data_IF_994525187041
#
_entry.id   IF_994525187041
#
_cell.length_a   1.000
_cell.length_b   1.000
_cell.length_c   1.000
_cell.angle_alpha   90.00
_cell.angle_beta   90.00
_cell.angle_gamma   90.00
#
_symmetry.space_group_name_H-M   'P 1'
#
loop_
_entity.id
_entity.type
_entity.pdbx_description
1 polymer ?
#
# COMPACT_ATOMS: atom_id res chain seq x y z
N UNK A 1 12.73 -23.54 12.34
CA UNK A 1 11.82 -24.05 10.92
C UNK A 1 10.74 -22.97 11.19
N UNK A 2 10.65 -22.53 9.16
CA UNK A 2 9.66 -22.20 9.32
C UNK A 2 8.20 -22.88 9.35
N UNK A 3 7.01 -22.12 10.00
CA UNK A 3 5.58 -23.12 10.30
C UNK A 3 4.94 -23.93 8.93
N UNK A 4 4.75 -24.91 9.29
CA UNK A 4 3.98 -25.08 7.78
C UNK A 4 3.27 -24.62 6.86
N UNK A 5 2.25 -23.51 7.67
CA UNK A 5 1.45 -22.90 6.73
C UNK A 5 1.66 -21.82 6.47
N UNK A 6 3.19 -20.88 6.99
CA UNK A 6 3.78 -20.21 6.33
C UNK A 6 4.59 -20.36 5.06
N UNK A 7 4.99 -20.96 4.94
CA UNK A 7 5.72 -22.30 3.96
C UNK A 7 4.96 -22.26 2.22
N UNK A 8 3.55 -22.57 2.84
CA UNK A 8 2.62 -22.85 1.79
C UNK A 8 1.88 -21.37 1.04
N UNK A 9 2.00 -20.59 2.42
CA UNK A 9 1.81 -19.18 1.52
C UNK A 9 2.84 -18.46 1.01
N UNK A 10 4.11 -18.62 1.64
CA UNK A 10 4.63 -18.17 0.60
C UNK A 10 5.16 -18.51 -0.40
N UNK A 11 5.15 -20.19 -0.98
CA UNK A 11 4.85 -20.81 -2.27
C UNK A 11 3.94 -20.51 -3.35
N UNK A 12 2.88 -20.06 -2.80
CA UNK A 12 2.14 -19.00 -3.18
C UNK A 12 2.05 -17.68 -3.71
N UNK A 13 2.98 -17.09 -3.10
CA UNK A 13 3.07 -15.75 -3.67
C UNK A 13 4.48 -16.23 -4.05
N UNK A 14 5.25 -17.16 -4.08
CA UNK A 14 6.09 -17.20 -5.51
C UNK A 14 5.85 -17.68 -6.94
N UNK A 15 4.38 -18.54 -6.46
CA UNK A 15 4.22 -18.49 -7.95
C UNK A 15 3.34 -17.18 -8.39
N UNK A 16 2.62 -16.67 -7.74
CA UNK A 16 2.20 -15.38 -8.38
C UNK A 16 3.38 -14.35 -8.55
N UNK A 17 5.02 -14.20 -7.86
CA UNK A 17 5.65 -13.05 -8.52
C UNK A 17 6.43 -13.71 -9.40
N UNK A 18 6.78 -15.01 -10.13
CA UNK A 18 6.76 -15.08 -11.29
C UNK A 18 6.39 -15.13 -12.19
N UNK A 19 4.86 -15.08 -11.99
CA UNK A 19 3.51 -14.88 -13.30
C UNK A 19 3.49 -13.72 -13.59
N UNK A 20 3.78 -12.69 -12.53
CA UNK A 20 2.82 -11.21 -12.86
C UNK A 20 4.13 -10.19 -13.19
N UNK A 21 5.46 -10.60 -12.99
CA UNK A 21 6.78 -9.68 -13.83
C UNK A 21 6.73 -8.08 -13.27
N UNK A 22 6.26 -8.51 -12.52
CA UNK A 22 6.51 -6.92 -11.53
C UNK A 22 7.93 -6.81 -10.65
N UNK A 23 8.61 -5.90 -11.26
CA UNK A 23 10.24 -6.43 -10.79
C UNK A 23 9.90 -4.89 -9.58
N UNK A 24 10.44 -4.91 -8.63
CA UNK A 24 10.56 -4.07 -6.99
C UNK A 24 11.69 -3.13 -7.27
N UNK A 25 11.48 -1.91 -7.17
CA UNK A 25 12.78 -0.99 -7.57
C UNK A 25 13.32 -0.37 -6.27
N UNK A 26 12.23 0.00 -5.39
CA UNK A 26 12.29 0.32 -3.91
C UNK A 26 11.86 0.15 -3.10
N UNK A 27 11.31 -0.17 -2.06
CA UNK A 27 10.87 -0.62 -0.71
C UNK A 27 11.39 0.19 0.66
N UNK A 28 10.27 0.30 1.32
CA UNK A 28 10.55 0.62 2.73
C UNK A 28 11.34 2.06 2.70
N UNK A 29 10.63 2.99 1.77
CA UNK A 29 11.12 4.64 1.75
C UNK A 29 10.60 5.61 2.66
N UNK A 30 10.95 6.52 3.57
CA UNK A 30 10.49 7.48 4.44
C UNK A 30 9.96 8.38 3.29
N UNK A 31 8.51 8.95 3.66
CA UNK A 31 8.26 9.74 2.60
C UNK A 31 7.80 10.55 3.15
N UNK A 32 7.35 12.20 2.73
CA UNK A 32 6.44 13.17 3.23
C UNK A 32 5.94 13.83 2.47
N UNK A 33 4.62 14.42 3.34
CA UNK A 33 3.89 15.62 2.35
C UNK A 33 3.53 16.49 3.66
N UNK A 34 4.47 17.80 3.23
CA UNK A 34 4.29 19.17 4.37
C UNK A 34 3.15 19.21 3.60
N UNK A 35 1.87 19.48 2.58
CA UNK A 35 1.45 20.41 2.79
C UNK A 35 -0.11 19.69 3.38
N UNK A 36 0.11 17.85 3.42
CA UNK A 36 -0.96 17.61 4.02
C UNK A 36 -0.91 17.42 5.56
N UNK A 37 0.93 17.39 6.00
CA UNK A 37 1.51 17.46 6.95
C UNK A 37 1.27 15.82 7.52
N UNK A 38 1.76 14.95 6.10
CA UNK A 38 1.64 13.06 7.01
C UNK A 38 3.43 12.75 6.73
N UNK A 39 2.87 11.16 7.07
CA UNK A 39 4.48 10.71 6.25
C UNK A 39 3.78 9.46 6.23
N UNK A 40 5.21 8.77 5.43
CA UNK A 40 4.39 7.60 5.40
C UNK A 40 5.98 6.55 5.26
N UNK A 41 5.55 5.02 4.72
CA UNK A 41 6.83 4.44 4.01
C UNK A 41 5.63 3.20 3.93
N UNK A 42 5.81 3.32 2.32
CA UNK A 42 4.58 2.19 1.41
C UNK A 42 5.85 1.37 1.59
N UNK A 43 5.49 0.21 1.46
CA UNK A 43 6.25 -1.02 1.73
C UNK A 43 6.97 -1.19 0.13
N UNK A 44 6.73 -1.67 -0.75
CA UNK A 44 7.52 -0.82 -2.15
C UNK A 44 6.78 -0.48 -3.73
N UNK A 45 7.79 -0.06 -4.43
CA UNK A 45 7.55 0.70 -5.29
C UNK A 45 8.10 -0.54 -6.39
N UNK A 46 7.31 -0.91 -7.47
CA UNK A 46 7.52 -1.90 -8.82
C UNK A 46 7.37 -0.88 -10.13
N UNK A 47 8.13 -1.87 -11.24
CA UNK A 47 7.65 -1.62 -12.62
C UNK A 47 7.28 -2.64 -12.86
N UNK A 48 5.98 -2.83 -13.73
CA UNK A 48 4.96 -3.49 -14.17
C UNK A 48 5.92 -3.89 -15.20
N UNK A 49 5.05 -4.98 -16.57
CA UNK A 49 5.68 -5.54 -17.83
C UNK A 49 5.69 -4.07 -18.72
N UNK A 50 4.83 -3.35 -18.60
CA UNK A 50 4.64 -1.84 -19.67
C UNK A 50 5.79 -0.97 -18.85
N UNK A 51 6.60 -1.46 -18.04
CA UNK A 51 7.47 -0.49 -17.48
C UNK A 51 6.97 0.83 -16.31
N UNK A 52 5.56 1.13 -15.89
CA UNK A 52 5.08 1.84 -15.24
C UNK A 52 5.14 1.24 -14.19
N UNK A 53 5.46 2.75 -13.68
CA UNK A 53 5.32 2.86 -11.49
C UNK A 53 4.27 2.26 -11.25
N UNK A 54 4.54 1.28 -10.25
CA UNK A 54 3.10 0.72 -9.31
C UNK A 54 3.18 0.48 -8.00
N UNK A 55 2.49 0.51 -7.35
CA UNK A 55 2.47 0.35 -5.55
C UNK A 55 2.32 -0.95 -5.31
N UNK A 56 3.19 -1.46 -4.60
CA UNK A 56 2.88 -2.52 -4.01
C UNK A 56 2.99 -3.03 -2.65
N UNK A 57 2.16 -3.61 -2.23
CA UNK A 57 2.01 -3.83 -0.39
C UNK A 57 1.50 -5.07 -0.08
N UNK A 58 2.16 -5.68 0.92
CA UNK A 58 2.35 -6.86 1.73
C UNK A 58 1.54 -6.94 3.32
N UNK A 59 0.61 -7.38 2.84
CA UNK A 59 -0.51 -7.59 4.47
C UNK A 59 -0.12 -9.08 4.51
N UNK A 60 -0.39 -8.97 6.04
CA UNK A 60 -1.11 -9.94 7.00
C UNK A 60 -2.04 -9.86 8.05
N UNK A 61 -3.14 -10.23 6.90
CA UNK A 61 -4.91 -10.05 7.13
C UNK A 61 -5.43 -11.37 6.93
N UNK A 62 -6.68 -11.43 7.83
CA UNK A 62 -7.33 -12.60 6.93
C UNK A 62 -8.86 -12.25 6.43
N UNK A 63 -8.28 -10.81 6.30
CA UNK A 63 -9.48 -10.31 4.98
C UNK A 63 -8.97 -8.81 4.44
N UNK A 64 -9.64 -8.32 3.43
CA UNK A 64 -9.60 -6.67 2.68
C UNK A 64 -10.02 -5.98 3.28
N UNK A 65 -9.57 -4.73 3.78
CA UNK A 65 -10.47 -3.86 4.54
C UNK A 65 -10.39 -2.33 3.76
N UNK A 66 -11.31 -1.40 3.94
CA UNK A 66 -11.24 0.05 3.39
C UNK A 66 -10.20 0.84 3.57
N UNK A 67 -10.00 0.54 5.24
CA UNK A 67 -8.69 1.62 5.48
C UNK A 67 -7.05 1.13 4.71
N UNK A 68 -7.50 -0.63 3.84
CA UNK A 68 -6.09 -0.65 3.29
C UNK A 68 -5.97 0.13 2.19
N UNK A 69 -7.49 0.15 1.07
CA UNK A 69 -7.13 1.61 0.17
C UNK A 69 -6.85 2.96 0.55
N UNK A 70 -7.41 3.41 1.60
CA UNK A 70 -6.80 4.92 2.32
C UNK A 70 -5.53 4.83 2.12
N UNK A 71 -4.87 3.71 2.64
CA UNK A 71 -3.29 3.55 2.89
C UNK A 71 -2.92 3.82 1.43
N UNK A 72 -3.28 3.06 0.97
CA UNK A 72 -2.64 3.01 -0.51
C UNK A 72 -2.42 4.43 -1.24
N UNK A 73 -3.55 4.95 -1.14
CA UNK A 73 -3.94 5.91 -1.90
C UNK A 73 -3.31 7.05 -1.12
N UNK A 74 -2.88 7.06 0.52
CA UNK A 74 -1.92 7.89 0.80
C UNK A 74 -0.41 7.95 0.84
N UNK A 75 -0.09 6.85 0.27
CA UNK A 75 1.32 6.05 0.16
C UNK A 75 1.17 6.90 -1.70
N UNK A 76 0.34 6.78 -2.55
CA UNK A 76 0.32 7.42 -4.03
C UNK A 76 0.44 8.58 -3.95
N UNK A 77 -0.18 9.32 -3.05
CA UNK A 77 0.32 11.12 -3.02
C UNK A 77 2.15 11.24 -2.71
N UNK A 78 2.25 10.77 -1.17
CA UNK A 78 3.77 10.43 -1.16
C UNK A 78 4.29 10.28 -2.30
N UNK A 79 4.64 8.98 -3.15
CA UNK A 79 5.50 9.04 -4.08
C UNK A 79 5.13 10.11 -4.97
N UNK A 80 4.03 10.55 -5.56
CA UNK A 80 4.31 11.16 -6.86
C UNK A 80 4.61 12.61 -6.35
N UNK A 81 4.61 13.18 -5.29
CA UNK A 81 5.24 14.34 -4.73
C UNK A 81 6.53 14.49 -4.57
N UNK A 82 7.00 13.24 -4.09
CA UNK A 82 8.53 13.41 -3.89
C UNK A 82 9.16 12.82 -5.46
N UNK A 83 8.70 12.44 -6.08
CA UNK A 83 8.79 11.41 -7.76
C UNK A 83 7.83 12.36 -8.93
N UNK A 84 8.19 13.49 -9.27
CA UNK A 84 7.07 14.14 -10.06
C UNK A 84 7.55 13.03 -11.69
N UNK A 85 8.60 12.71 -12.12
CA UNK A 85 9.14 11.99 -13.03
C UNK A 85 8.43 10.21 -13.71
N UNK A 86 8.07 10.17 -12.37
CA UNK A 86 8.59 8.38 -11.96
C UNK A 86 6.69 7.89 -11.29
N UNK A 87 5.84 8.88 -11.56
CA UNK A 87 3.58 8.64 -11.47
C UNK A 87 3.71 7.56 -11.07
N UNK A 88 3.05 7.22 -10.19
CA UNK A 88 2.26 6.07 -10.04
C UNK A 88 1.38 5.62 -11.28
N UNK A 89 1.39 5.40 -12.53
CA UNK A 89 0.45 4.74 -13.54
C UNK A 89 0.45 3.16 -13.87
N UNK A 90 0.75 2.39 -13.53
CA UNK A 90 0.48 0.67 -12.97
C UNK A 90 -0.42 0.21 -12.12
N UNK A 91 -1.20 1.22 -11.02
CA UNK A 91 -2.12 1.01 -10.10
C UNK A 91 -1.31 0.46 -9.03
N UNK A 92 -2.31 -0.03 -7.86
CA UNK A 92 -1.69 -0.50 -7.10
C UNK A 92 -1.97 -2.45 -6.63
N UNK A 93 -1.07 -2.96 -6.40
CA UNK A 93 -0.75 -4.29 -5.75
C UNK A 93 -1.11 -4.63 -4.33
N UNK A 94 -1.66 -5.17 -3.98
CA UNK A 94 -1.98 -5.68 -2.51
C UNK A 94 -1.66 -7.05 -2.94
N UNK A 95 -0.52 -8.05 -2.04
CA UNK A 95 -0.25 -9.26 -1.65
C UNK A 95 -0.66 -9.53 0.08
N UNK A 96 -2.00 -10.05 -0.07
CA UNK A 96 -2.25 -10.69 1.40
C UNK A 96 -2.22 -11.59 1.33
N UNK A 97 -1.12 -12.06 2.86
CA UNK A 97 -1.40 -13.63 3.40
C UNK A 97 -2.04 -13.79 5.07
N UNK A 98 -2.67 -14.64 4.70
CA UNK A 98 -3.70 -14.85 5.90
C UNK A 98 -3.08 -15.32 6.93
N UNK A 99 -3.41 -14.97 8.07
CA UNK A 99 -2.80 -15.60 9.31
C UNK A 99 -2.76 -16.78 9.96
N UNK A 100 -4.40 -17.37 9.52
CA UNK A 100 -4.64 -18.15 10.39
C UNK A 100 -4.67 -19.68 9.08
N UNK A 101 -4.68 -19.16 8.16
CA UNK A 101 -4.65 -20.08 6.74
C UNK A 101 -3.30 -19.98 5.88
N UNK A 102 -3.12 -21.00 5.26
CA UNK A 102 -2.14 -20.98 4.09
C UNK A 102 -2.45 -20.60 2.57
N UNK A 103 -3.12 -18.94 2.63
CA UNK A 103 -3.96 -18.48 2.05
C UNK A 103 -3.69 -17.18 1.68
N UNK A 104 -2.81 -17.20 0.44
CA UNK A 104 -2.45 -15.77 -0.56
C UNK A 104 -3.26 -15.39 -2.05
N UNK A 105 -3.81 -14.27 -1.48
CA UNK A 105 -4.43 -13.36 -2.59
C UNK A 105 -3.66 -12.06 -2.87
N UNK A 106 -3.60 -11.74 -4.17
CA UNK A 106 -3.32 -11.09 -4.94
C UNK A 106 -4.52 -9.90 -5.39
N UNK A 107 -4.92 -8.51 -4.92
CA UNK A 107 -5.75 -7.64 -5.24
C UNK A 107 -5.29 -6.18 -6.30
N UNK A 108 -6.00 -5.94 -7.21
CA UNK A 108 -5.29 -4.63 -8.07
C UNK A 108 -6.46 -4.09 -8.02
N UNK A 109 -5.88 -2.39 -7.78
CA UNK A 109 -6.87 -1.25 -8.48
C UNK A 109 -6.02 -0.38 -9.45
N UNK A 110 -6.80 -0.32 -10.39
CA UNK A 110 -6.12 1.13 -11.60
C UNK A 110 -6.20 2.84 -10.99
N UNK A 111 -7.10 2.89 -9.53
CA UNK A 111 -7.72 4.13 -9.37
C UNK A 111 -8.12 3.95 -8.15
N UNK A 112 -7.50 4.92 -6.90
CA UNK A 112 -8.24 4.86 -5.65
C UNK A 112 -8.63 6.34 -5.23
N UNK A 113 -9.29 7.44 -6.29
CA UNK A 113 -9.46 8.48 -6.18
C UNK A 113 -10.23 8.60 -4.95
N UNK A 114 -11.55 8.04 -5.09
CA UNK A 114 -12.21 7.97 -3.41
C UNK A 114 -11.77 8.18 -2.15
N UNK A 115 -10.77 6.83 -1.95
CA UNK A 115 -10.01 6.30 -1.11
C UNK A 115 -9.03 8.09 -0.46
N UNK A 116 -8.67 8.36 -1.56
CA UNK A 116 -7.29 9.81 -1.34
C UNK A 116 -8.32 10.89 -0.70
N UNK A 117 -9.76 10.72 -1.33
CA UNK A 117 -11.01 11.85 -0.97
C UNK A 117 -10.78 11.18 0.45
N UNK A 118 -11.65 10.23 1.04
CA UNK A 118 -11.47 9.52 2.16
C UNK A 118 -10.14 9.89 3.34
N UNK A 119 -9.23 9.77 2.74
CA UNK A 119 -7.78 9.97 3.58
C UNK A 119 -7.63 11.34 4.11
N UNK A 120 -7.85 12.38 3.04
CA UNK A 120 -8.35 13.71 3.41
C UNK A 120 -9.51 14.17 4.74
N UNK A 121 -10.26 13.88 4.55
CA UNK A 121 -10.99 13.85 5.57
C UNK A 121 -11.07 13.18 7.22
N UNK A 122 -10.25 12.14 7.36
CA UNK A 122 -9.63 12.10 8.07
C UNK A 122 -8.49 12.44 8.83
N UNK A 123 -7.37 12.77 7.62
CA UNK A 123 -6.34 13.86 7.94
C UNK A 123 -6.76 14.85 8.89
N UNK A 124 -8.20 15.56 8.33
CA UNK A 124 -8.84 16.58 8.75
C UNK A 124 -9.28 16.29 10.25
N UNK A 125 -10.10 15.52 10.21
CA UNK A 125 -10.54 14.48 11.71
C UNK A 125 -9.19 14.86 12.63
N UNK A 126 -8.44 14.37 12.52
CA UNK A 126 -7.37 13.86 13.00
C UNK A 126 -6.88 15.35 14.22
N UNK A 127 -6.70 16.56 12.98
CA UNK A 127 -6.66 17.95 13.40
C UNK A 127 -7.44 18.86 14.05
N UNK A 128 -8.83 18.44 14.12
CA UNK A 128 -9.99 18.45 14.68
C UNK A 128 -9.99 18.01 16.75
N UNK A 129 -9.31 16.76 16.35
CA UNK A 129 -9.53 15.54 17.57
C UNK A 129 -8.42 16.05 18.23
N UNK A 130 -7.24 16.35 17.75
CA UNK A 130 -6.53 16.98 18.38
C UNK A 130 -6.34 18.62 19.15
N UNK A 131 -7.38 19.10 18.50
CA UNK A 131 -7.47 20.53 19.35
C UNK A 131 -8.42 20.22 20.27
N UNK A 132 -9.47 19.16 20.19
CA UNK A 132 -10.39 18.93 21.33
C UNK A 132 -10.07 18.70 22.26
N UNK A 133 -9.17 17.44 22.16
CA UNK A 133 -8.25 16.82 23.23
C UNK A 133 -7.54 18.13 23.71
N UNK A 134 -7.42 18.60 23.89
CA UNK A 134 -6.95 20.14 24.23
C UNK A 134 -8.00 20.58 25.37
N UNK A 135 -9.22 20.62 24.74
CA UNK A 135 -9.80 21.13 25.83
C UNK A 135 -10.23 20.38 27.42
N UNK A 136 -10.47 19.23 26.99
CA UNK A 136 -10.11 18.29 28.70
C UNK A 136 -8.78 18.14 29.04
#
# INVERSE_FOLDING_TARGET
>A
PIPFLAKQGFENYLNWATNNKIKIIEQEMELVSEEFRFGGCPDGIGRDSQKRYCLVDWKTSNGVYVDFLIQLAGYEHLWNINHPDKLLTGGFHLCRFSKENADFAHHYWSELDDAWTQFKLLRQAYDIDKKLKKRL
#
